data_IF_297473023695
#
_entry.id   IF_297473023695
#
_cell.length_a   1.000
_cell.length_b   1.000
_cell.length_c   1.000
_cell.angle_alpha   90.00
_cell.angle_beta   90.00
_cell.angle_gamma   90.00
#
_symmetry.space_group_name_H-M   'P 1'
#
loop_
_entity.id
_entity.type
_entity.pdbx_description
1 polymer ?
#
# COMPACT_ATOMS: atom_id res chain seq x y z
N UNK A 1 -3.14 -3.28 -28.32
CA UNK A 1 -3.17 -2.62 -27.39
C UNK A 1 -3.51 -1.41 -26.60
N UNK A 2 -3.52 -1.48 -25.46
CA UNK A 2 -4.27 -0.66 -24.67
C UNK A 2 -4.16 0.79 -24.69
N UNK A 3 -2.87 0.95 -24.56
CA UNK A 3 -1.71 2.39 -24.97
C UNK A 3 -2.25 3.02 -26.18
N UNK A 4 -1.73 2.10 -27.09
CA UNK A 4 -2.18 2.94 -28.43
C UNK A 4 -3.47 2.90 -28.94
N UNK A 5 -4.63 3.08 -28.08
CA UNK A 5 -6.00 3.20 -28.90
C UNK A 5 -6.60 4.03 -27.15
N UNK A 6 -5.81 4.23 -26.39
CA UNK A 6 -6.85 5.25 -25.27
C UNK A 6 -8.10 4.03 -24.45
N UNK A 7 -8.09 2.84 -24.63
CA UNK A 7 -9.28 1.80 -24.36
C UNK A 7 -8.31 1.28 -23.11
N UNK A 8 -8.67 1.37 -22.26
CA UNK A 8 -8.35 -0.11 -20.78
C UNK A 8 -9.24 -0.79 -21.49
N UNK A 9 -8.42 -2.30 -21.99
CA UNK A 9 -8.84 -3.52 -22.56
C UNK A 9 -9.25 -4.25 -21.20
N UNK A 10 -9.18 -4.13 -20.27
CA UNK A 10 -9.12 -4.65 -19.11
C UNK A 10 -11.03 -4.25 -18.37
N UNK A 11 -11.26 -3.33 -19.23
CA UNK A 11 -12.64 -3.21 -19.18
C UNK A 11 -13.44 -3.43 -20.15
N UNK A 12 -13.18 -4.03 -21.25
CA UNK A 12 -13.68 -4.83 -21.99
C UNK A 12 -14.36 -6.25 -21.87
N UNK A 13 -15.92 -6.73 -21.78
CA UNK A 13 -15.86 -8.21 -21.20
C UNK A 13 -15.40 -8.57 -22.73
N UNK A 14 -14.70 -9.65 -22.10
CA UNK A 14 -14.42 -10.32 -23.42
C UNK A 14 -15.64 -11.63 -24.14
N UNK A 15 -16.71 -11.52 -23.67
CA UNK A 15 -17.59 -12.33 -24.34
C UNK A 15 -18.65 -11.23 -24.76
N UNK A 16 -18.50 -10.58 -24.78
CA UNK A 16 -18.90 -8.94 -25.67
C UNK A 16 -18.18 -7.92 -26.61
N UNK A 17 -17.66 -8.66 -27.58
CA UNK A 17 -16.84 -7.72 -28.16
C UNK A 17 -17.18 -8.54 -29.85
N UNK A 18 -17.28 -7.65 -30.62
CA UNK A 18 -17.46 -8.51 -31.97
C UNK A 18 -16.77 -7.48 -33.23
N UNK A 19 -16.77 -8.09 -34.63
CA UNK A 19 -16.34 -6.83 -35.36
C UNK A 19 -17.24 -7.02 -36.31
N UNK A 20 -17.81 -5.60 -36.58
CA UNK A 20 -19.21 -5.30 -37.91
C UNK A 20 -18.44 -5.46 -38.97
N UNK A 21 -19.30 -5.74 -39.82
CA UNK A 21 -19.17 -5.71 -41.58
C UNK A 21 -18.29 -4.99 -42.10
N UNK A 22 -18.07 -3.63 -41.58
CA UNK A 22 -17.17 -2.63 -41.94
C UNK A 22 -15.79 -2.94 -41.61
N UNK A 23 -15.73 -4.04 -40.43
CA UNK A 23 -14.09 -3.96 -39.97
C UNK A 23 -13.91 -3.50 -38.87
N UNK A 24 -15.29 -1.95 -38.13
CA UNK A 24 -14.48 -1.68 -37.07
C UNK A 24 -14.88 -3.16 -35.99
N UNK A 25 -14.50 -2.72 -34.69
CA UNK A 25 -14.64 -2.97 -33.46
C UNK A 25 -15.67 -2.65 -32.82
N UNK A 26 -17.18 -3.40 -32.40
CA UNK A 26 -17.72 -2.71 -31.16
C UNK A 26 -17.38 -3.53 -30.17
N UNK A 27 -17.75 -3.47 -29.16
CA UNK A 27 -17.17 -4.05 -27.54
C UNK A 27 -18.00 -3.15 -26.45
N UNK A 28 -18.38 -4.11 -25.27
CA UNK A 28 -19.06 -3.25 -24.36
C UNK A 28 -17.80 -3.77 -22.87
N UNK A 29 -18.09 -2.45 -22.64
CA UNK A 29 -17.23 -1.88 -21.73
C UNK A 29 -17.82 -1.69 -19.95
N UNK A 30 -16.94 -1.74 -19.45
CA UNK A 30 -18.24 -1.32 -17.65
C UNK A 30 -16.75 -0.33 -17.10
N UNK A 31 -17.98 0.65 -16.82
CA UNK A 31 -17.04 2.09 -15.97
C UNK A 31 -17.46 1.73 -14.87
N UNK A 32 -16.39 1.49 -14.16
CA UNK A 32 -16.71 1.53 -12.47
C UNK A 32 -16.43 2.97 -12.17
N UNK A 33 -17.90 3.39 -10.86
CA UNK A 33 -17.30 4.46 -10.69
C UNK A 33 -18.41 4.42 -9.37
N UNK A 34 -17.70 4.57 -7.55
CA UNK A 34 -18.33 4.61 -6.79
C UNK A 34 -19.91 4.72 -6.68
N UNK A 35 -20.32 5.65 -7.39
CA UNK A 35 -21.93 6.12 -7.56
C UNK A 35 -22.93 5.04 -8.59
N UNK A 36 -22.52 4.19 -9.64
CA UNK A 36 -22.81 3.18 -9.87
C UNK A 36 -21.80 2.04 -10.87
N UNK A 37 -21.69 1.55 -10.30
CA UNK A 37 -20.52 0.07 -10.27
C UNK A 37 -21.33 -0.73 -11.56
N UNK A 38 -22.75 -0.12 -12.25
CA UNK A 38 -23.55 -1.50 -13.30
C UNK A 38 -23.16 -0.34 -14.36
N UNK A 39 -22.54 0.65 -14.93
CA UNK A 39 -22.57 1.57 -15.85
C UNK A 39 -21.90 1.19 -16.86
N UNK A 40 -22.41 0.38 -18.27
CA UNK A 40 -22.29 -0.26 -19.37
C UNK A 40 -21.93 1.22 -20.73
N UNK A 41 -20.58 0.64 -21.07
CA UNK A 41 -21.02 1.70 -22.34
C UNK A 41 -20.53 0.82 -23.27
N UNK A 42 -21.03 1.14 -24.57
CA UNK A 42 -20.67 0.57 -25.96
C UNK A 42 -19.61 1.42 -26.72
N UNK A 43 -18.48 0.65 -26.59
CA UNK A 43 -17.49 1.47 -27.63
C UNK A 43 -17.40 0.51 -29.40
N UNK A 44 -17.26 1.61 -29.91
CA UNK A 44 -17.12 1.36 -31.34
C UNK A 44 -15.76 2.01 -31.74
N UNK A 45 -14.56 1.25 -32.08
CA UNK A 45 -13.23 1.19 -32.25
C UNK A 45 -13.40 1.28 -34.05
N UNK A 46 -13.06 2.59 -34.34
CA UNK A 46 -12.47 2.79 -36.17
C UNK A 46 -11.08 2.76 -36.17
N UNK A 47 -10.43 1.83 -37.00
CA UNK A 47 -9.15 1.61 -37.62
C UNK A 47 -8.79 3.13 -38.24
N UNK A 48 -8.01 4.23 -37.44
CA UNK A 48 -7.22 5.02 -38.27
C UNK A 48 -5.75 4.90 -39.01
N UNK A 49 -5.72 5.79 -39.73
CA UNK A 49 -3.79 5.63 -40.11
C UNK A 49 -3.22 6.29 -39.24
N UNK A 50 -1.75 5.58 -39.13
CA UNK A 50 -0.66 6.21 -38.17
C UNK A 50 -0.85 7.53 -38.70
N UNK A 51 -0.52 8.03 -39.91
CA UNK A 51 -0.34 9.15 -39.78
C UNK A 51 -1.25 9.97 -39.56
N UNK A 52 -2.74 9.98 -39.26
CA UNK A 52 -3.71 11.08 -38.85
C UNK A 52 -3.80 11.04 -37.27
N UNK A 53 -2.55 10.39 -36.93
CA UNK A 53 -3.41 9.97 -34.98
C UNK A 53 -1.53 11.29 -34.69
N UNK A 54 -2.33 12.11 -33.69
CA UNK A 54 -1.60 13.48 -33.08
C UNK A 54 -0.55 12.96 -32.47
N UNK A 55 0.71 13.31 -32.98
CA UNK A 55 1.93 13.03 -32.56
C UNK A 55 1.84 13.79 -30.61
N UNK A 56 1.90 12.77 -29.84
CA UNK A 56 2.03 13.55 -28.56
C UNK A 56 3.68 13.25 -27.97
N UNK A 57 4.00 14.07 -26.72
CA UNK A 57 5.17 14.23 -26.54
C UNK A 57 5.15 12.27 -25.33
N UNK A 58 5.66 11.78 -25.21
CA UNK A 58 5.78 10.17 -25.00
C UNK A 58 6.77 10.54 -23.70
N UNK A 59 5.96 10.25 -21.87
CA UNK A 59 6.41 10.31 -21.02
C UNK A 59 6.41 8.46 -20.52
N UNK A 60 7.80 8.23 -20.08
CA UNK A 60 7.93 6.93 -19.69
C UNK A 60 7.53 6.67 -18.23
N UNK A 61 6.48 5.28 -17.94
CA UNK A 61 5.63 4.97 -16.67
C UNK A 61 6.59 3.56 -16.56
N UNK A 62 7.11 3.53 -15.80
CA UNK A 62 8.08 2.03 -15.25
C UNK A 62 7.23 1.36 -14.05
N UNK A 63 6.45 0.33 -13.80
CA UNK A 63 6.01 -0.21 -12.81
C UNK A 63 6.33 -1.87 -13.06
N UNK A 64 6.12 -2.76 -11.97
CA UNK A 64 6.62 -3.91 -11.27
C UNK A 64 4.99 -5.05 -11.55
N UNK A 65 4.35 -3.73 -10.83
CA UNK A 65 2.88 -4.13 -11.06
C UNK A 65 2.24 -3.29 -11.54
N UNK A 66 1.13 -2.94 -12.62
CA UNK A 66 -0.20 -2.23 -12.68
C UNK A 66 -1.41 -2.13 -12.02
N UNK A 67 -1.61 -1.53 -11.04
CA UNK A 67 -2.75 -1.32 -10.09
C UNK A 67 -3.91 -0.90 -11.10
N UNK A 68 -4.96 -1.45 -10.86
CA UNK A 68 -6.48 -1.15 -12.08
C UNK A 68 -6.99 0.25 -11.99
N UNK A 69 -6.65 0.87 -11.10
CA UNK A 69 -7.23 2.24 -11.09
C UNK A 69 -6.09 3.33 -11.27
N UNK A 70 -5.02 2.97 -11.02
CA UNK A 70 -3.76 3.63 -11.84
C UNK A 70 -4.12 3.80 -13.60
N UNK A 71 -4.13 2.58 -13.95
CA UNK A 71 -4.39 2.15 -15.26
C UNK A 71 -5.44 3.11 -16.14
N UNK A 72 -6.67 2.78 -15.13
CA UNK A 72 -7.36 3.47 -15.79
C UNK A 72 -7.25 4.94 -15.95
N UNK A 73 -6.75 5.64 -14.81
CA UNK A 73 -6.13 6.96 -15.14
C UNK A 73 -5.16 7.46 -15.84
N UNK A 74 -4.65 6.31 -16.32
CA UNK A 74 -3.60 6.34 -16.97
C UNK A 74 -4.11 6.20 -18.85
N UNK A 75 -5.62 5.76 -18.96
CA UNK A 75 -6.14 5.89 -20.00
C UNK A 75 -7.01 7.06 -20.24
N UNK A 76 -7.62 7.86 -18.81
CA UNK A 76 -8.09 9.23 -18.84
C UNK A 76 -6.75 9.99 -19.44
N UNK A 77 -6.19 10.14 -18.84
CA UNK A 77 -5.13 11.36 -18.47
C UNK A 77 -4.56 11.14 -20.33
N UNK A 78 -4.26 10.03 -20.89
CA UNK A 78 -3.92 9.92 -22.48
C UNK A 78 -5.19 10.71 -23.04
N UNK A 79 -6.27 10.26 -22.76
CA UNK A 79 -7.76 10.89 -23.69
C UNK A 79 -7.37 12.09 -23.60
N UNK A 80 -7.54 12.85 -22.32
CA UNK A 80 -7.62 14.26 -21.93
C UNK A 80 -6.27 15.25 -22.37
N UNK A 81 -5.53 14.50 -22.88
CA UNK A 81 -3.89 16.20 -22.40
C UNK A 81 -4.12 15.44 -24.15
N UNK A 82 -3.82 16.39 -24.26
CA UNK A 82 -3.45 16.91 -26.00
C UNK A 82 -2.21 16.74 -26.53
N UNK A 83 -1.35 17.39 -25.37
CA UNK A 83 0.03 17.47 -26.11
C UNK A 83 1.09 16.08 -25.17
N UNK A 84 0.81 15.74 -23.86
CA UNK A 84 1.73 14.56 -23.42
C UNK A 84 0.44 12.67 -23.35
N UNK A 85 1.67 11.68 -23.12
CA UNK A 85 1.20 10.46 -23.58
C UNK A 85 2.12 9.65 -22.47
N UNK A 86 1.45 9.00 -21.65
CA UNK A 86 2.03 8.68 -20.99
C UNK A 86 2.30 6.79 -21.38
N UNK A 87 3.46 6.05 -21.69
CA UNK A 87 3.92 5.28 -22.11
C UNK A 87 4.08 3.79 -20.72
N UNK A 88 3.04 2.93 -20.60
CA UNK A 88 3.56 2.22 -19.65
C UNK A 88 4.37 1.08 -20.22
N UNK A 89 5.72 1.25 -19.43
CA UNK A 89 6.69 -0.57 -19.43
C UNK A 89 6.79 -1.03 -18.53
N UNK A 90 5.50 -2.65 -18.67
CA UNK A 90 5.78 -3.34 -17.54
C UNK A 90 6.63 -4.18 -17.13
N UNK A 91 7.25 -4.37 -16.35
CA UNK A 91 8.64 -5.11 -16.20
C UNK A 91 8.36 -6.28 -15.07
N UNK A 92 7.08 -6.70 -15.07
CA UNK A 92 6.54 -7.93 -14.60
C UNK A 92 6.43 -8.79 -15.53
N UNK A 93 6.67 -8.39 -16.66
CA UNK A 93 6.94 -9.43 -17.86
C UNK A 93 8.00 -10.28 -18.21
N UNK A 94 9.09 -10.10 -17.29
CA UNK A 94 10.36 -10.34 -17.25
C UNK A 94 10.52 -11.45 -16.02
N UNK A 95 9.24 -11.72 -15.16
CA UNK A 95 9.39 -12.43 -14.51
C UNK A 95 9.48 -13.92 -15.02
N UNK A 96 10.03 -14.72 -14.52
CA UNK A 96 9.83 -16.53 -14.86
C UNK A 96 8.91 -17.37 -13.67
N UNK A 97 8.81 -18.16 -13.75
CA UNK A 97 8.52 -19.39 -12.99
C UNK A 97 10.19 -19.36 -11.66
N UNK A 98 11.51 -19.51 -12.37
CA UNK A 98 12.77 -19.89 -11.54
C UNK A 98 13.02 -18.23 -11.01
N UNK A 99 12.94 -17.27 -11.47
CA UNK A 99 12.91 -16.14 -11.20
C UNK A 99 11.88 -14.73 -11.13
N UNK A 100 11.03 -14.83 -10.08
CA UNK A 100 10.22 -13.67 -9.68
C UNK A 100 11.01 -12.45 -9.79
N UNK A 101 12.08 -12.08 -9.39
CA UNK A 101 12.61 -10.79 -9.55
C UNK A 101 13.29 -10.13 -10.57
N UNK A 102 13.19 -11.36 -11.79
CA UNK A 102 13.83 -10.58 -13.20
C UNK A 102 13.43 -9.57 -13.08
N UNK A 103 12.14 -8.74 -13.18
CA UNK A 103 11.24 -7.70 -13.90
C UNK A 103 12.58 -6.32 -12.59
N UNK A 104 12.40 -6.96 -11.26
CA UNK A 104 12.77 -5.55 -10.68
C UNK A 104 14.44 -5.43 -10.99
N UNK A 105 15.24 -7.03 -11.38
CA UNK A 105 16.84 -6.68 -11.61
C UNK A 105 17.03 -5.97 -12.88
N UNK A 106 16.08 -6.31 -14.03
CA UNK A 106 16.14 -5.44 -14.92
C UNK A 106 15.86 -4.21 -15.00
N UNK A 107 14.80 -3.25 -14.27
CA UNK A 107 14.53 -2.32 -13.82
C UNK A 107 15.87 -1.28 -13.41
N UNK A 108 16.22 -2.00 -12.46
CA UNK A 108 17.16 -1.57 -11.44
C UNK A 108 18.74 -1.25 -12.28
N UNK A 109 19.01 -2.50 -13.47
CA UNK A 109 20.00 -2.25 -14.32
C UNK A 109 20.01 -1.20 -15.19
N UNK A 110 18.69 -0.93 -15.68
CA UNK A 110 18.05 0.24 -16.73
C UNK A 110 18.78 1.53 -16.10
N UNK A 111 18.45 1.65 -14.95
CA UNK A 111 18.20 2.81 -13.96
C UNK A 111 19.63 3.19 -13.45
N UNK A 112 20.39 2.12 -13.21
CA UNK A 112 22.13 2.23 -13.05
C UNK A 112 22.68 3.17 -14.21
N UNK A 113 22.35 2.47 -15.71
CA UNK A 113 23.09 2.48 -16.89
C UNK A 113 22.06 4.00 -17.69
N UNK A 114 21.37 4.60 -17.04
CA UNK A 114 21.22 6.03 -17.34
C UNK A 114 19.79 6.09 -17.93
N UNK A 115 19.03 4.64 -18.27
CA UNK A 115 17.85 4.70 -18.65
C UNK A 115 17.15 5.24 -17.70
N UNK A 116 16.53 5.89 -16.93
CA UNK A 116 15.75 6.37 -16.13
C UNK A 116 14.55 6.49 -16.48
N UNK A 117 13.59 6.11 -16.25
CA UNK A 117 11.79 6.45 -17.26
C UNK A 117 11.52 7.82 -16.32
N UNK A 118 11.21 8.51 -17.40
CA UNK A 118 9.64 9.90 -16.55
C UNK A 118 9.37 10.04 -15.23
N UNK A 119 8.49 8.83 -14.77
CA UNK A 119 7.71 8.19 -13.90
C UNK A 119 7.89 6.64 -13.21
N UNK A 120 8.51 6.76 -11.94
CA UNK A 120 8.32 5.27 -11.29
C UNK A 120 7.15 4.61 -10.67
N UNK A 121 6.36 3.95 -10.95
CA UNK A 121 5.30 3.48 -9.76
C UNK A 121 6.15 2.19 -9.29
N UNK A 122 5.99 2.78 -7.52
CA UNK A 122 6.77 2.05 -6.56
C UNK A 122 6.08 1.67 -5.65
N UNK A 123 5.93 0.18 -5.79
CA UNK A 123 5.79 -0.60 -4.58
C UNK A 123 6.79 -1.08 -3.18
N UNK A 124 6.76 -1.71 -2.89
CA UNK A 124 7.66 -2.14 -1.47
C UNK A 124 9.36 -2.48 -2.23
N UNK A 125 9.65 -3.06 -3.06
CA UNK A 125 10.72 -3.94 -3.84
C UNK A 125 11.54 -2.87 -4.15
N UNK A 126 11.21 -1.35 -5.03
CA UNK A 126 11.96 -0.51 -5.18
C UNK A 126 12.91 0.51 -4.24
N UNK A 127 14.08 0.53 -4.27
CA UNK A 127 14.87 1.04 -3.06
C UNK A 127 14.82 2.63 -3.16
N UNK A 128 13.65 3.16 -3.13
CA UNK A 128 13.30 4.74 -3.61
C UNK A 128 14.15 5.81 -2.40
N UNK A 129 14.80 5.40 -1.38
CA UNK A 129 15.55 5.76 -0.59
C UNK A 129 17.18 6.06 -0.93
N UNK A 130 17.86 4.94 -1.98
CA UNK A 130 18.57 5.00 -2.66
C UNK A 130 19.21 5.95 -3.89
N UNK A 131 17.55 5.48 -4.40
CA UNK A 131 17.43 6.50 -5.73
C UNK A 131 17.42 8.00 -5.33
N UNK A 132 16.82 8.30 -3.99
CA UNK A 132 16.79 9.81 -3.81
C UNK A 132 17.69 10.20 -3.67
N UNK A 133 18.59 9.30 -2.39
CA UNK A 133 20.19 9.54 -2.15
C UNK A 133 21.26 9.88 -3.35
N UNK A 134 21.04 9.18 -4.40
CA UNK A 134 21.72 9.21 -6.18
C UNK A 134 21.09 10.59 -7.00
N UNK A 135 20.01 11.59 -6.43
CA UNK A 135 19.33 12.66 -7.07
C UNK A 135 18.65 12.33 -8.05
N UNK A 136 17.98 11.03 -8.02
CA UNK A 136 17.24 10.35 -9.42
C UNK A 136 16.26 10.61 -9.22
N UNK A 137 15.56 11.05 -7.95
CA UNK A 137 13.87 11.80 -8.10
C UNK A 137 13.85 12.74 -7.69
N UNK A 138 12.68 13.64 -7.94
CA UNK A 138 12.42 14.75 -7.81
C UNK A 138 11.95 14.90 -6.59
N UNK A 139 11.87 15.93 -5.84
CA UNK A 139 11.08 16.47 -4.47
C UNK A 139 9.84 16.96 -4.93
N UNK A 140 8.77 16.44 -4.41
CA UNK A 140 7.42 16.86 -5.33
C UNK A 140 6.81 18.01 -4.49
N UNK A 141 7.49 18.50 -3.71
CA UNK A 141 6.58 19.27 -2.64
C UNK A 141 6.67 20.45 -3.31
N UNK A 142 7.62 21.27 -4.55
CA UNK A 142 7.13 22.50 -5.20
C UNK A 142 6.82 22.56 -6.16
N UNK A 143 6.38 21.31 -6.73
CA UNK A 143 5.48 21.34 -7.99
C UNK A 143 4.03 21.02 -7.24
N UNK A 144 3.56 20.31 -5.84
CA UNK A 144 2.33 20.39 -5.11
C UNK A 144 2.11 21.68 -4.87
N UNK A 145 2.58 22.41 -3.72
CA UNK A 145 2.73 23.98 -3.56
C UNK A 145 2.53 25.13 -4.75
N UNK A 146 2.74 24.73 -6.07
CA UNK A 146 2.52 25.85 -6.71
C UNK A 146 1.38 24.95 -7.39
N UNK A 147 0.62 24.94 -6.97
CA UNK A 147 -0.36 23.76 -7.76
C UNK A 147 -2.15 24.29 -7.30
N UNK A 148 -2.61 25.22 -7.71
CA UNK A 148 -4.08 26.09 -7.62
C UNK A 148 -4.91 25.08 -6.65
N UNK A 149 -4.65 23.85 -7.51
CA UNK A 149 -5.69 22.87 -7.02
C UNK A 149 -5.22 21.57 -5.50
N UNK A 150 -3.84 21.42 -6.12
CA UNK A 150 -3.63 20.23 -5.33
C UNK A 150 -2.74 20.93 -4.36
N UNK A 151 -2.63 22.44 -4.11
CA UNK A 151 -1.50 22.82 -2.52
C UNK A 151 -1.95 22.08 -0.96
N UNK A 152 -0.76 22.04 -0.68
CA UNK A 152 -0.78 21.20 0.53
C UNK A 152 -1.72 21.51 1.84
N UNK A 153 -2.09 22.35 1.95
CA UNK A 153 -3.96 23.20 2.83
C UNK A 153 -4.61 22.58 2.00
N UNK A 154 -4.89 21.63 0.94
CA UNK A 154 -5.88 21.38 0.12
C UNK A 154 -5.89 19.68 0.20
N UNK A 155 -4.67 18.80 0.71
CA UNK A 155 -4.47 17.67 1.03
C UNK A 155 -4.30 16.78 2.12
N UNK A 156 -4.15 15.93 2.42
CA UNK A 156 -4.19 15.61 3.71
C UNK A 156 -2.74 14.87 4.02
N UNK A 157 -2.31 16.09 4.56
CA UNK A 157 -0.79 16.07 4.95
C UNK A 157 -0.17 14.78 5.56
N UNK A 158 -1.22 14.30 6.67
CA UNK A 158 -0.40 13.27 7.69
C UNK A 158 0.36 12.01 6.73
N UNK A 159 -0.36 11.80 5.67
CA UNK A 159 -0.16 10.37 4.58
C UNK A 159 1.26 11.03 3.89
N UNK A 160 1.55 11.98 3.10
CA UNK A 160 2.43 12.60 2.98
C UNK A 160 3.87 12.76 3.86
N UNK A 161 3.32 13.32 4.91
CA UNK A 161 4.55 13.81 6.03
C UNK A 161 4.90 12.13 5.94
N UNK A 162 4.19 10.90 6.35
CA UNK A 162 4.54 9.73 6.53
C UNK A 162 5.63 8.85 5.21
N UNK A 163 5.37 9.57 4.09
CA UNK A 163 6.08 9.33 2.91
C UNK A 163 7.35 9.90 2.64
N UNK A 164 7.71 11.12 3.70
CA UNK A 164 8.58 11.73 3.17
C UNK A 164 10.02 11.30 3.86
N UNK A 165 10.94 11.59 3.42
CA UNK A 165 12.83 11.25 3.47
C UNK A 165 13.11 12.59 3.57
N UNK A 166 14.01 12.78 4.79
CA UNK A 166 14.64 14.23 4.88
C UNK A 166 13.75 15.48 4.67
N UNK A 167 12.78 15.55 5.32
CA UNK A 167 11.79 16.46 4.16
C UNK A 167 11.38 16.57 2.88
N UNK A 168 11.34 15.62 2.45
CA UNK A 168 11.42 15.71 0.90
C UNK A 168 10.31 14.68 0.61
N UNK A 169 9.67 15.04 -0.51
CA UNK A 169 8.40 14.26 -0.94
C UNK A 169 9.06 13.49 -2.25
N UNK A 170 9.95 12.70 -2.37
CA UNK A 170 10.28 12.13 -3.40
C UNK A 170 8.94 10.45 -4.10
N UNK A 171 8.15 10.60 -3.32
CA UNK A 171 7.42 9.78 -4.28
C UNK A 171 5.54 9.77 -3.30
N UNK A 172 4.79 9.86 -4.47
CA UNK A 172 3.38 10.82 -4.07
C UNK A 172 2.56 9.14 -3.40
N UNK A 173 1.91 9.00 -2.27
CA UNK A 173 1.29 7.88 -2.07
C UNK A 173 -0.23 8.46 -3.22
N UNK A 174 -0.78 7.23 -3.70
CA UNK A 174 -1.76 7.38 -4.30
C UNK A 174 -3.12 6.53 -3.74
N UNK A 175 -2.68 5.72 -3.13
CA UNK A 175 -3.48 4.85 -1.56
C UNK A 175 -2.47 4.66 -0.83
N UNK A 176 -3.37 4.66 0.48
CA UNK A 176 -2.92 4.58 1.85
C UNK A 176 -3.77 3.50 2.69
N UNK A 177 -2.92 2.78 3.84
CA UNK A 177 -3.82 2.23 4.57
C UNK A 177 -2.99 2.27 5.80
N UNK A 178 -3.80 1.95 6.74
CA UNK A 178 -2.75 2.04 8.23
C UNK A 178 -2.58 0.85 8.82
N UNK A 179 -1.91 0.25 9.37
CA UNK A 179 -2.01 -1.37 10.12
C UNK A 179 -1.73 -0.67 11.69
N UNK A 180 -3.38 -1.19 12.56
CA UNK A 180 -3.02 -0.90 14.01
C UNK A 180 -3.25 -1.96 14.16
N UNK A 181 -3.90 -1.89 15.72
CA UNK A 181 -4.36 -2.82 16.34
C UNK A 181 -5.70 -2.10 16.99
N UNK A 182 -6.68 -3.04 17.28
CA UNK A 182 -8.12 -2.63 18.05
C UNK A 182 -8.27 -3.04 19.23
N UNK A 183 -8.84 -2.91 20.09
CA UNK A 183 -9.11 -3.59 21.27
C UNK A 183 -10.77 -3.11 21.56
N UNK A 184 -11.53 -3.78 22.70
CA UNK A 184 -12.72 -2.95 23.28
C UNK A 184 -12.34 -2.27 23.93
N UNK A 185 -12.62 -1.04 23.76
CA UNK A 185 -13.19 0.10 24.50
C UNK A 185 -12.72 0.39 26.56
N UNK A 186 -13.94 -0.85 26.48
CA UNK A 186 -13.74 -1.13 28.45
C UNK A 186 -13.33 -1.69 29.05
N UNK A 187 -12.09 -2.44 27.85
CA UNK A 187 -10.69 -3.19 28.29
C UNK A 187 -9.14 -2.45 28.48
N UNK A 188 -9.51 -1.72 27.16
CA UNK A 188 -8.18 -1.13 27.08
C UNK A 188 -7.96 0.40 27.14
N UNK A 189 -9.53 0.93 27.61
CA UNK A 189 -8.91 2.59 28.24
C UNK A 189 -9.04 3.45 27.59
N UNK A 190 -8.73 4.50 28.13
CA UNK A 190 -8.47 5.80 27.51
C UNK A 190 -7.14 5.65 27.03
N UNK A 191 -6.04 4.45 26.94
CA UNK A 191 -5.02 4.83 25.96
C UNK A 191 -4.84 5.09 24.64
N UNK A 192 -3.98 6.01 24.02
CA UNK A 192 -4.15 6.44 22.58
C UNK A 192 -2.79 5.69 22.31
N UNK A 193 -1.52 5.55 22.99
CA UNK A 193 -0.43 4.92 22.38
C UNK A 193 0.25 4.02 23.65
N UNK A 194 0.49 3.06 23.90
CA UNK A 194 1.39 2.16 24.87
C UNK A 194 2.54 1.27 24.48
N UNK A 195 2.89 1.14 26.11
CA UNK A 195 3.66 0.15 26.52
C UNK A 195 3.58 -1.25 26.39
N UNK A 196 4.88 -1.93 26.18
CA UNK A 196 4.52 -3.78 26.53
C UNK A 196 4.03 -3.87 27.96
N UNK A 197 3.90 -2.40 29.32
CA UNK A 197 4.18 -2.97 30.62
C UNK A 197 2.09 -2.30 30.59
N UNK A 198 1.69 -1.10 29.49
CA UNK A 198 0.56 -1.28 29.28
C UNK A 198 -0.13 -2.46 29.12
N UNK A 199 -0.17 -3.14 27.92
CA UNK A 199 -0.11 -4.23 27.37
C UNK A 199 -0.80 -5.20 28.72
N UNK A 200 0.28 -5.19 29.34
CA UNK A 200 0.11 -6.76 30.89
C UNK A 200 -0.97 -5.65 31.32
N UNK A 201 -0.70 -4.68 32.17
CA UNK A 201 -1.57 -4.21 32.70
C UNK A 201 -3.26 -4.46 31.90
N UNK A 202 -3.70 -3.84 30.93
CA UNK A 202 -4.70 -4.02 30.12
C UNK A 202 -5.59 -5.43 30.17
N UNK A 203 -4.32 -6.65 29.66
CA UNK A 203 -4.46 -8.17 29.85
C UNK A 203 -4.62 -8.64 31.23
N UNK A 204 -4.41 -8.29 32.09
CA UNK A 204 -5.09 -8.41 33.60
C UNK A 204 -6.04 -8.03 33.89
N UNK A 205 -7.23 -7.11 33.58
CA UNK A 205 -8.31 -6.82 33.56
C UNK A 205 -9.28 -8.44 32.58
N UNK A 206 -8.70 -8.65 31.99
CA UNK A 206 -9.36 -9.91 31.25
C UNK A 206 -9.55 -11.23 31.91
N UNK A 207 -10.67 -12.16 32.33
CA UNK A 207 -10.60 -13.72 32.26
C UNK A 207 -8.87 -14.19 32.02
N UNK A 208 -8.91 -15.35 33.01
CA UNK A 208 -7.42 -16.23 33.28
C UNK A 208 -7.25 -16.80 32.02
N UNK A 209 -6.21 -17.32 31.34
CA UNK A 209 -6.09 -17.84 29.94
C UNK A 209 -6.56 -16.75 28.69
N UNK A 210 -6.77 -15.37 29.33
CA UNK A 210 -6.74 -14.65 27.59
C UNK A 210 -5.57 -14.45 27.51
N UNK A 211 -5.51 -14.55 25.79
CA UNK A 211 -4.08 -13.70 25.01
C UNK A 211 -4.20 -12.47 24.40
N UNK A 212 -2.98 -12.11 24.07
CA UNK A 212 -3.25 -10.58 23.94
C UNK A 212 -3.79 -10.40 22.29
N UNK A 213 -3.10 -11.57 21.59
CA UNK A 213 -3.44 -11.80 20.38
C UNK A 213 -4.21 -13.21 19.64
N UNK A 214 -4.77 -13.32 18.82
CA UNK A 214 -5.38 -14.92 18.62
C UNK A 214 -3.72 -16.08 18.58
N UNK A 215 -4.18 -17.20 19.04
CA UNK A 215 -3.00 -18.14 18.93
C UNK A 215 -2.45 -18.35 17.21
N UNK A 216 -3.37 -18.24 16.13
CA UNK A 216 -2.11 -18.33 14.85
C UNK A 216 -0.95 -17.30 15.13
N UNK A 217 -0.98 -16.48 15.66
CA UNK A 217 -0.19 -15.25 15.42
C UNK A 217 1.32 -16.14 16.35
N UNK A 218 2.53 -16.47 15.65
CA UNK A 218 3.43 -17.51 16.19
C UNK A 218 4.47 -16.53 16.73
N UNK A 219 5.50 -17.07 16.60
CA UNK A 219 6.74 -15.92 17.44
C UNK A 219 7.24 -15.22 16.38
N UNK A 220 7.52 -15.86 15.45
CA UNK A 220 8.27 -15.17 14.15
C UNK A 220 7.54 -13.73 14.12
N UNK A 221 6.38 -13.63 13.29
CA UNK A 221 5.43 -12.93 12.89
C UNK A 221 4.88 -12.07 13.74
N UNK A 222 4.89 -12.03 15.19
CA UNK A 222 4.70 -11.51 16.54
C UNK A 222 6.23 -10.39 16.04
N UNK A 223 7.93 -11.25 16.73
CA UNK A 223 8.77 -10.81 16.28
C UNK A 223 9.01 -9.46 15.43
N UNK A 224 8.53 -9.89 14.19
CA UNK A 224 8.64 -9.05 13.11
C UNK A 224 7.59 -8.39 13.24
N UNK A 225 6.69 -8.16 13.52
CA UNK A 225 5.57 -7.30 14.01
C UNK A 225 6.71 -5.96 15.10
N UNK A 226 6.73 -6.87 16.53
CA UNK A 226 7.69 -5.75 17.23
C UNK A 226 9.04 -4.81 16.35
N UNK A 227 9.95 -5.99 16.21
CA UNK A 227 10.89 -4.85 15.38
C UNK A 227 10.52 -3.97 14.65
N UNK A 228 9.37 -4.09 13.31
CA UNK A 228 9.28 -3.01 12.16
C UNK A 228 8.62 -1.77 13.34
N UNK A 229 7.88 -1.91 14.24
CA UNK A 229 7.47 -0.89 14.94
C UNK A 229 8.25 -0.11 15.52
N UNK A 230 9.49 -0.90 16.27
CA UNK A 230 10.18 -0.67 17.12
C UNK A 230 11.61 -0.25 16.69
N UNK A 231 11.64 -0.41 14.91
CA UNK A 231 13.11 -0.16 14.20
C UNK A 231 14.03 0.30 14.52
N UNK A 232 13.34 1.94 14.72
CA UNK A 232 14.19 3.34 15.14
C UNK A 232 15.08 3.29 16.43
N UNK A 233 14.14 2.61 17.53
CA UNK A 233 14.79 2.45 18.57
C UNK A 233 16.08 1.43 18.43
N UNK A 234 16.32 0.29 17.82
CA UNK A 234 17.14 -1.08 17.28
C UNK A 234 18.20 -0.60 16.12
N UNK A 235 17.80 0.25 15.16
CA UNK A 235 18.09 0.19 13.77
C UNK A 235 19.00 1.60 13.62
N UNK A 236 20.04 1.88 13.27
CA UNK A 236 20.50 3.66 12.55
C UNK A 236 20.54 3.54 11.50
N UNK A 237 19.26 3.68 10.29
CA UNK A 237 19.81 3.80 9.27
C UNK A 237 20.65 4.58 8.24
N UNK A 238 20.84 5.80 8.71
CA UNK A 238 21.49 6.42 8.49
C UNK A 238 23.20 6.42 8.26
N UNK A 239 23.60 5.22 9.64
CA UNK A 239 25.02 5.06 10.14
C UNK A 239 25.53 3.21 9.38
N UNK A 240 23.93 2.91 8.92
CA UNK A 240 23.85 1.40 8.40
C UNK A 240 24.39 0.43 10.02
N UNK A 241 24.22 1.23 10.97
CA UNK A 241 24.22 0.26 12.59
C UNK A 241 23.02 -0.21 13.62
N UNK A 242 23.27 -1.29 14.26
CA UNK A 242 22.14 -1.63 15.04
C UNK A 242 22.80 -2.44 16.75
N UNK A 243 21.57 -1.92 17.28
CA UNK A 243 21.75 -2.30 18.76
C UNK A 243 20.80 -3.18 19.42
N UNK A 244 20.96 -4.50 19.42
CA UNK A 244 19.56 -5.09 19.70
C UNK A 244 19.99 -5.95 21.25
N UNK A 245 20.86 -5.51 21.78
CA UNK A 245 21.28 -6.17 22.97
C UNK A 245 21.64 -5.25 24.13
N UNK A 246 19.92 -4.84 24.20
CA UNK A 246 19.55 -3.74 25.19
C UNK A 246 18.09 -4.36 25.76
N UNK A 247 18.00 -4.14 27.00
CA UNK A 247 16.74 -4.50 27.90
C UNK A 247 15.33 -4.45 27.34
N UNK A 248 14.96 -3.72 26.29
CA UNK A 248 13.86 -3.17 25.89
C UNK A 248 13.89 -4.00 24.41
N UNK A 249 15.00 -4.42 23.98
CA UNK A 249 14.89 -6.01 23.03
C UNK A 249 14.49 -7.12 24.05
N UNK A 250 15.17 -7.26 24.73
CA UNK A 250 14.99 -8.47 25.76
C UNK A 250 13.69 -8.46 26.54
N UNK A 251 12.87 -7.19 26.55
CA UNK A 251 11.53 -7.01 26.69
C UNK A 251 10.51 -7.64 25.81
N UNK A 252 10.47 -7.18 24.64
CA UNK A 252 10.26 -7.49 23.23
C UNK A 252 10.21 -8.90 23.13
N UNK A 253 11.69 -9.78 23.59
CA UNK A 253 11.71 -11.11 23.26
C UNK A 253 10.64 -12.03 24.14
N UNK A 254 10.22 -11.55 25.84
CA UNK A 254 9.80 -12.07 25.98
C UNK A 254 8.27 -11.76 26.20
N UNK A 255 7.98 -10.59 25.93
CA UNK A 255 6.39 -10.68 25.16
C UNK A 255 5.97 -11.69 24.28
N UNK A 256 7.01 -11.25 23.07
CA UNK A 256 6.68 -12.98 22.19
C UNK A 256 7.12 -14.08 22.46
N UNK A 257 7.79 -15.05 23.45
CA UNK A 257 7.76 -15.82 23.44
C UNK A 257 6.40 -16.75 24.06
N UNK A 258 5.53 -16.29 24.90
CA UNK A 258 4.20 -16.83 24.67
C UNK A 258 3.50 -17.56 23.85
N UNK A 259 3.74 -16.98 22.81
CA UNK A 259 3.16 -17.38 21.25
C UNK A 259 3.83 -18.42 20.78
N UNK A 260 2.46 -19.00 20.07
CA UNK A 260 3.01 -20.61 19.74
C UNK A 260 4.17 -20.51 18.50
N UNK A 261 5.59 -21.24 18.62
CA UNK A 261 6.72 -21.31 17.87
C UNK A 261 6.09 -21.85 15.79
N UNK A 262 5.14 -22.52 16.22
CA UNK A 262 4.28 -22.42 14.83
C UNK A 262 3.03 -22.68 14.91
N UNK A 263 1.97 -22.79 13.83
CA UNK A 263 0.76 -22.67 13.96
C UNK A 263 0.33 -24.15 12.87
N UNK A 264 -0.64 -24.88 13.41
CA UNK A 264 -0.83 -26.62 13.21
C UNK A 264 -2.63 -26.07 12.72
N UNK A 265 -2.71 -25.30 11.60
CA UNK A 265 -4.09 -25.42 10.40
C UNK A 265 -4.99 -26.32 10.55
N UNK A 266 -4.42 -27.57 10.46
CA UNK A 266 -5.10 -28.65 10.48
C UNK A 266 -5.83 -29.20 11.81
N UNK A 267 -5.30 -28.97 12.87
CA UNK A 267 -5.93 -29.58 14.29
C UNK A 267 -6.60 -28.37 14.71
N UNK A 268 -7.13 -26.97 13.71
CA UNK A 268 -7.79 -26.15 14.78
C UNK A 268 -9.95 -25.91 13.96
N UNK A 269 -9.71 -26.53 12.90
CA UNK A 269 -10.92 -26.49 11.74
C UNK A 269 -11.95 -26.77 12.59
N UNK A 270 -12.12 -27.36 14.41
CA UNK A 270 -13.53 -27.44 14.83
C UNK A 270 -13.61 -26.53 15.88
N UNK A 271 -12.63 -25.81 16.33
CA UNK A 271 -12.71 -24.94 17.11
C UNK A 271 -12.32 -23.41 16.89
N UNK A 272 -13.08 -22.89 15.55
CA UNK A 272 -12.19 -21.83 15.07
C UNK A 272 -13.63 -20.87 15.79
N UNK A 273 -12.71 -19.54 16.40
CA UNK A 273 -13.70 -18.42 16.94
C UNK A 273 -12.91 -17.39 16.52
N UNK A 274 -13.78 -16.31 15.85
CA UNK A 274 -12.71 -15.18 14.93
C UNK A 274 -12.42 -14.23 16.05
N UNK A 275 -11.93 -13.61 15.60
CA UNK A 275 -10.97 -12.35 16.75
C UNK A 275 -11.87 -11.66 17.17
N UNK A 276 -13.09 -11.11 16.33
CA UNK A 276 -13.94 -10.41 16.91
C UNK A 276 -14.55 -11.07 18.44
N UNK A 277 -15.19 -12.10 17.86
CA UNK A 277 -16.18 -13.10 18.87
C UNK A 277 -14.97 -13.63 20.21
N UNK A 278 -14.00 -13.28 19.91
CA UNK A 278 -12.52 -13.81 21.14
C UNK A 278 -12.62 -12.20 21.74
N UNK A 279 -12.62 -11.63 21.59
CA UNK A 279 -12.45 -9.85 22.10
C UNK A 279 -13.80 -9.47 22.43
N UNK A 280 -15.28 -10.24 22.17
CA UNK A 280 -16.21 -9.93 22.60
C UNK A 280 -16.31 -10.53 24.09
N UNK A 281 -16.12 -11.99 23.87
CA UNK A 281 -15.46 -12.54 25.41
C UNK A 281 -14.87 -12.88 25.91
N UNK A 282 -13.89 -12.02 25.92
CA UNK A 282 -13.13 -11.32 26.99
C UNK A 282 -11.51 -12.58 26.42
N UNK A 283 -11.12 -13.01 25.76
CA UNK A 283 -10.37 -14.27 25.56
C UNK A 283 -9.15 -13.82 24.96
N UNK A 284 -9.17 -12.57 24.39
CA UNK A 284 -7.93 -11.78 23.55
C UNK A 284 -8.03 -10.50 23.62
N UNK A 285 -7.24 -9.51 23.91
CA UNK A 285 -7.00 -7.88 24.17
C UNK A 285 -7.13 -7.46 22.67
N UNK A 286 -6.16 -7.75 21.97
CA UNK A 286 -6.28 -7.04 20.63
C UNK A 286 -6.47 -7.51 19.37
N UNK A 287 -7.03 -7.45 18.01
CA UNK A 287 -6.85 -7.77 16.87
C UNK A 287 -5.90 -6.78 16.03
N UNK A 288 -4.70 -7.00 15.22
CA UNK A 288 -3.94 -6.32 14.24
C UNK A 288 -5.16 -6.31 12.89
N UNK A 289 -5.05 -5.02 12.79
CA UNK A 289 -5.81 -5.17 11.56
C UNK A 289 -5.35 -4.15 10.24
N UNK A 290 -5.71 -4.06 9.46
CA UNK A 290 -5.34 -2.68 8.38
C UNK A 290 -6.49 -2.23 7.95
N UNK A 291 -6.74 -0.65 8.06
CA UNK A 291 -7.47 -0.30 7.44
C UNK A 291 -6.91 1.23 6.18
N UNK A 292 -7.76 0.38 5.36
CA UNK A 292 -7.20 1.11 3.94
C UNK A 292 -8.58 2.15 2.79
N UNK A 293 -9.92 1.62 3.68
CA UNK A 293 -10.84 2.71 3.43
C UNK A 293 -11.86 2.28 4.83
N UNK A 294 -12.83 3.30 3.95
CA UNK A 294 -14.17 3.65 5.46
C UNK A 294 -14.94 3.00 5.60
N UNK A 295 -14.91 1.50 4.69
CA UNK A 295 -15.54 0.55 4.93
C UNK A 295 -15.03 -0.62 5.76
N UNK A 296 -13.78 -0.84 6.03
CA UNK A 296 -12.87 -1.37 6.96
C UNK A 296 -13.64 -0.86 8.76
N UNK A 297 -13.37 0.76 8.80
CA UNK A 297 -13.97 0.96 9.86
C UNK A 297 -14.81 0.96 10.22
N UNK A 298 -15.64 1.11 9.10
CA UNK A 298 -17.48 0.77 9.98
C UNK A 298 -17.64 -0.79 10.02
N UNK A 299 -16.87 -1.74 9.51
CA UNK A 299 -17.29 -3.01 9.53
C UNK A 299 -16.72 -3.72 10.66
N UNK A 300 -15.74 -2.80 11.40
CA UNK A 300 -15.08 -2.98 12.97
C UNK A 300 -15.94 -2.36 13.86
N UNK A 301 -16.16 -1.20 13.64
CA UNK A 301 -17.24 -0.39 14.38
C UNK A 301 -18.82 -1.17 14.74
N UNK A 302 -18.96 -1.90 13.52
CA UNK A 302 -20.28 -2.64 13.79
C UNK A 302 -20.10 -4.14 14.53
N UNK A 303 -19.04 -4.67 14.17
CA UNK A 303 -18.67 -5.78 14.44
C UNK A 303 -18.44 -5.67 16.05
N UNK A 304 -17.57 -5.05 16.66
CA UNK A 304 -17.50 -4.42 18.30
C UNK A 304 -18.16 -3.96 18.97
N UNK A 305 -19.95 -4.05 18.31
CA UNK A 305 -20.67 -2.99 18.92
C UNK A 305 -19.94 -1.37 19.20
N UNK A 306 -19.51 -0.83 18.57
CA UNK A 306 -18.98 0.62 18.59
C UNK A 306 -18.37 0.67 19.95
N UNK A 307 -17.82 -0.12 21.42
CA UNK A 307 -16.76 -0.42 21.69
C UNK A 307 -15.50 -0.68 21.66
N UNK A 308 -14.79 0.41 21.14
CA UNK A 308 -13.26 -0.02 19.93
C UNK A 308 -12.66 1.22 20.31
N UNK A 309 -11.15 1.03 20.30
CA UNK A 309 -10.23 1.86 20.24
C UNK A 309 -9.08 1.04 19.22
N UNK A 310 -8.76 2.02 18.47
CA UNK A 310 -7.49 1.82 17.46
C UNK A 310 -6.45 2.44 18.60
N UNK A 311 -5.38 1.39 18.61
CA UNK A 311 -4.05 1.80 19.76
C UNK A 311 -2.77 1.55 19.12
N UNK A 312 -2.62 0.89 18.50
CA UNK A 312 -1.64 0.51 17.17
C UNK A 312 -0.70 -0.61 18.06
N UNK A 313 0.46 -1.16 17.78
CA UNK A 313 0.84 -1.92 18.65
C UNK A 313 2.04 -1.09 19.65
N UNK A 314 2.37 -1.69 20.90
CA UNK A 314 3.22 -1.45 21.63
C UNK A 314 4.62 -0.88 21.71
N UNK A 315 4.80 0.53 21.99
CA UNK A 315 6.35 1.06 21.56
C UNK A 315 6.81 1.09 23.36
N UNK A 316 8.12 1.34 22.95
CA UNK A 316 8.68 1.06 24.43
C UNK A 316 9.30 2.80 24.31
N UNK A 317 9.16 3.59 23.12
CA UNK A 317 9.21 5.09 23.42
C UNK A 317 7.51 5.65 23.72
N UNK A 318 6.66 4.85 23.63
CA UNK A 318 5.31 5.15 24.13
C UNK A 318 4.71 6.40 22.95
N UNK A 319 5.10 6.07 21.80
CA UNK A 319 5.04 6.81 20.49
C UNK A 319 3.71 5.68 19.98
N UNK A 320 2.98 6.56 18.75
CA UNK A 320 2.36 5.68 18.26
C UNK A 320 2.67 4.12 17.47
N UNK A 321 2.11 3.48 17.98
CA UNK A 321 2.51 1.88 17.19
C UNK A 321 1.58 1.46 15.56
N UNK A 322 1.20 2.64 15.42
CA UNK A 322 0.68 2.18 14.10
C UNK A 322 1.26 3.00 13.01
N UNK A 323 1.01 1.56 12.10
CA UNK A 323 2.29 2.17 10.84
C UNK A 323 1.67 2.49 9.22
N UNK A 324 1.86 3.65 8.43
CA UNK A 324 1.68 3.78 7.60
C UNK A 324 1.90 3.14 5.90
N UNK A 325 1.20 2.41 5.71
CA UNK A 325 1.06 1.66 4.36
C UNK A 325 0.82 2.16 3.31
N UNK A 326 1.95 2.65 1.84
CA UNK A 326 1.39 2.83 0.92
C UNK A 326 1.47 1.69 -0.30
N UNK A 327 0.62 1.04 -0.66
CA UNK A 327 0.61 -0.12 -1.61
C UNK A 327 1.27 0.01 -2.80
N UNK A 328 0.55 1.88 -3.28
CA UNK A 328 1.22 2.21 -4.46
C UNK A 328 1.31 3.43 -4.48
N UNK A 329 2.93 4.02 -4.75
CA UNK A 329 3.03 5.42 -4.85
C UNK A 329 3.71 5.66 -5.99
N UNK A 330 3.98 6.88 -7.08
CA UNK A 330 4.34 7.85 -7.49
C UNK A 330 5.75 8.57 -7.86
N UNK A 331 6.63 8.42 -8.26
CA UNK A 331 7.94 9.14 -8.73
C UNK A 331 8.49 9.54 -9.96
N UNK A 332 8.41 11.11 -9.72
CA UNK A 332 9.42 11.81 -11.39
C UNK A 332 10.92 11.76 -10.58
N UNK A 333 11.10 11.17 -12.34
CA UNK A 333 12.71 11.05 -12.34
C UNK A 333 13.20 12.40 -12.49
N UNK A 334 14.31 12.55 -12.32
CA UNK A 334 15.06 14.14 -12.53
C UNK A 334 15.62 14.33 -13.59
N UNK A 335 15.90 13.22 -14.52
CA UNK A 335 15.54 13.05 -15.76
C UNK A 335 14.83 13.23 -16.80
N UNK A 336 13.19 13.59 -15.80
CA UNK A 336 11.95 13.93 -16.71
C UNK A 336 12.24 15.68 -16.97
N UNK A 337 12.08 15.63 -18.22
CA UNK A 337 12.04 17.09 -18.98
C UNK A 337 10.83 18.17 -18.73
N UNK A 338 9.90 17.36 -19.03
CA UNK A 338 8.22 17.70 -18.90
C UNK A 338 7.65 17.32 -17.37
N UNK A 339 8.02 17.97 -16.36
CA UNK A 339 7.80 17.97 -14.56
C UNK A 339 6.22 18.25 -14.71
#
# INVERSE_FOLDING_TARGET
DWIACDVDSNSINSDRFGFLSDGRIVAVTYEYSDNDPSKQQVLVLNRVDAAAVTTKTELTLACLYLDYNLRSQIVKFNKSNPDYRIVVKDYSEYATDDDYNAGLTKLNTEIISGNVPDILVNGTELPIGQYAAKGLLEDLWPYLDADPEYSRDKLMTQPLNAAQTDGKLYRLPIDFGVTTTVGLGKVVGEYTTWTLADVNDALSRLPEGATVFNKYYTQAEMLQYCIAMNAGSFMNWQDGTCSFDTDEFRALLEFVKPFPAEYDWQSDSDDYESDYTRLKNGKQLLYPTSLSGFSDLYYTFAALNNDIRFIGFPREDGSSGNAFNASCTLSISTTCKDK
#
